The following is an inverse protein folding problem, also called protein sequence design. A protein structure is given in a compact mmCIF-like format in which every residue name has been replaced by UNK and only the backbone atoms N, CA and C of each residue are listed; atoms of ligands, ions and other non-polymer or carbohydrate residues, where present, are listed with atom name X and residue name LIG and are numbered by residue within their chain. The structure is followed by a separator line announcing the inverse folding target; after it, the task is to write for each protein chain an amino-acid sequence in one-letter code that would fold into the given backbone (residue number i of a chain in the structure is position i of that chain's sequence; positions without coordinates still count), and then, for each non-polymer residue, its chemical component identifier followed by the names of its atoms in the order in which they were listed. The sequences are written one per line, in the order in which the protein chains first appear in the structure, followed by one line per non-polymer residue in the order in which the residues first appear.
data_IF_197781155235
#
_entry.id   IF_197781155235
#
_cell.length_a   1.000
_cell.length_b   1.000
_cell.length_c   1.000
_cell.angle_alpha   90.00
_cell.angle_beta   90.00
_cell.angle_gamma   90.00
#
_symmetry.space_group_name_H-M   'P 1'
#
loop_
_entity.id
_entity.type
_entity.pdbx_description
1 polymer ?
#
# COMPACT_ATOMS: atom_id res chain seq x y z
N UNK A 1 6.23 25.49 -0.63
CA UNK A 1 5.60 23.89 -1.51
C UNK A 1 4.38 23.64 -0.99
N UNK A 2 3.40 23.44 -1.44
CA UNK A 2 2.10 22.74 -1.59
C UNK A 2 2.04 21.62 -2.65
N UNK A 3 1.86 20.45 -1.30
CA UNK A 3 1.74 19.14 -2.41
C UNK A 3 0.27 19.18 -2.55
N UNK A 4 -0.16 18.18 -2.92
CA UNK A 4 -1.37 18.30 -3.49
C UNK A 4 -1.72 16.87 -3.52
N UNK A 5 -1.84 15.40 -3.35
CA UNK A 5 -2.55 14.31 -3.58
C UNK A 5 -4.09 13.98 -3.62
N UNK A 6 -4.12 13.15 -4.84
CA UNK A 6 -5.68 12.78 -5.11
C UNK A 6 -5.63 11.47 -5.77
N UNK A 7 -6.71 11.12 -4.83
CA UNK A 7 -7.17 9.38 -5.21
C UNK A 7 -8.48 9.09 -4.66
N UNK A 8 -8.91 8.09 -5.53
CA UNK A 8 -10.62 7.63 -4.94
C UNK A 8 -9.97 6.52 -4.08
N UNK A 9 -8.80 6.15 -3.55
CA UNK A 9 -8.52 5.02 -2.67
C UNK A 9 -8.22 5.06 -1.28
N UNK A 10 -8.53 7.07 -0.97
CA UNK A 10 -8.33 7.12 0.26
C UNK A 10 -9.35 6.95 1.05
N UNK A 11 -9.76 5.99 2.23
CA UNK A 11 -10.55 5.34 2.65
C UNK A 11 -10.58 5.75 4.06
N UNK A 12 -11.85 6.00 4.45
CA UNK A 12 -12.44 6.83 5.89
C UNK A 12 -12.01 5.04 7.04
N UNK A 13 -12.06 3.63 6.34
CA UNK A 13 -11.70 2.53 6.80
C UNK A 13 -10.33 1.82 6.77
N UNK A 14 -9.37 2.98 6.17
CA UNK A 14 -7.70 2.27 5.85
C UNK A 14 -8.07 1.98 4.73
N UNK A 15 -6.85 1.26 4.65
CA UNK A 15 -5.95 0.43 3.86
C UNK A 15 -4.72 0.90 3.28
N UNK A 16 -3.72 0.55 2.53
CA UNK A 16 -2.65 0.84 2.50
C UNK A 16 -2.17 2.31 1.99
N UNK A 17 -2.96 2.81 1.29
CA UNK A 17 -3.44 4.02 0.26
C UNK A 17 -3.41 5.30 1.52
N UNK A 18 -4.58 4.94 2.24
CA UNK A 18 -4.43 5.72 3.43
C UNK A 18 -3.87 5.76 3.98
N UNK A 19 -3.27 5.04 4.67
CA UNK A 19 -1.84 4.61 5.58
C UNK A 19 -1.03 5.49 5.19
N UNK A 20 -0.46 4.79 3.95
CA UNK A 20 0.56 6.04 3.35
C UNK A 20 0.00 7.68 3.31
N UNK A 21 -0.98 7.64 2.79
CA UNK A 21 -1.29 9.52 2.94
C UNK A 21 -1.57 10.24 3.94
N UNK A 22 -1.87 9.14 4.82
CA UNK A 22 -2.00 9.48 6.53
C UNK A 22 -0.57 9.78 6.96
N UNK A 23 0.29 8.94 6.82
CA UNK A 23 1.68 9.04 7.42
C UNK A 23 2.10 10.18 6.81
N UNK A 24 2.21 10.11 5.63
CA UNK A 24 3.10 11.30 4.75
C UNK A 24 2.37 12.42 4.88
N UNK A 25 1.25 13.04 5.37
CA UNK A 25 0.56 14.03 5.82
C UNK A 25 0.85 14.34 7.58
N UNK A 26 1.21 13.55 7.87
CA UNK A 26 1.84 13.92 9.73
C UNK A 26 3.29 14.23 9.46
N UNK A 27 3.99 13.27 8.55
CA UNK A 27 5.49 13.64 8.30
C UNK A 27 5.72 15.28 7.78
N UNK A 28 4.51 15.57 7.10
CA UNK A 28 5.16 16.84 6.51
C UNK A 28 4.47 17.91 7.35
N UNK A 29 3.76 17.65 8.01
CA UNK A 29 3.47 18.57 9.20
C UNK A 29 3.64 19.26 10.32
N UNK A 30 5.20 18.03 10.28
CA UNK A 30 6.35 18.51 11.44
C UNK A 30 6.67 19.60 10.18
N UNK A 31 6.70 20.20 9.29
CA UNK A 31 7.74 20.97 8.46
C UNK A 31 7.26 22.12 8.34
N UNK A 32 7.27 22.89 9.04
CA UNK A 32 6.71 24.35 8.39
C UNK A 32 6.35 25.19 6.82
N UNK A 33 7.61 25.24 6.52
CA UNK A 33 7.85 25.29 4.58
C UNK A 33 6.80 24.27 3.57
N UNK A 34 6.19 23.06 4.60
CA UNK A 34 5.47 22.44 3.20
C UNK A 34 4.07 22.25 3.66
N UNK A 35 2.84 22.19 2.89
CA UNK A 35 1.73 22.72 2.70
C UNK A 35 1.43 20.94 1.97
N UNK A 36 0.60 20.42 2.29
CA UNK A 36 -0.14 18.87 2.51
C UNK A 36 -1.38 19.11 2.32
N UNK A 37 -1.66 18.42 0.92
CA UNK A 37 -3.81 18.37 1.10
C UNK A 37 -4.55 17.19 0.77
N UNK A 38 -4.63 16.52 1.29
CA UNK A 38 -5.53 15.56 0.08
C UNK A 38 -6.94 15.48 -0.36
N UNK A 39 -7.01 15.67 -1.96
CA UNK A 39 -7.83 15.38 -2.42
C UNK A 39 -8.88 13.68 -2.20
N UNK A 40 -9.86 13.47 -2.57
CA UNK A 40 -10.32 12.60 -2.14
C UNK A 40 -11.82 12.20 -2.34
N UNK A 41 -13.02 11.65 -3.28
CA UNK A 41 -14.26 11.19 -3.08
C UNK A 41 -14.61 11.06 -1.60
N UNK A 42 -13.76 10.19 -0.70
CA UNK A 42 -14.13 9.51 0.34
C UNK A 42 -14.03 10.41 1.75
N UNK A 43 -13.84 11.77 1.97
CA UNK A 43 -13.61 12.96 2.86
C UNK A 43 -14.82 13.16 3.22
N UNK A 44 -14.73 13.50 4.22
CA UNK A 44 -15.91 14.65 4.92
C UNK A 44 -14.82 15.98 4.81
N UNK A 45 -15.31 17.29 4.32
CA UNK A 45 -14.76 18.15 4.69
C UNK A 45 -14.29 18.47 6.04
N UNK A 46 -13.83 18.80 6.91
CA UNK A 46 -13.31 18.71 8.20
C UNK A 46 -11.65 19.93 8.07
N UNK A 47 -11.34 20.79 8.87
CA UNK A 47 -10.16 21.27 9.03
C UNK A 47 -8.97 20.83 10.10
N UNK A 48 -9.22 19.87 10.55
CA UNK A 48 -8.02 19.06 11.12
C UNK A 48 -6.93 18.50 10.22
N UNK A 49 -5.57 18.71 10.62
CA UNK A 49 -4.71 18.42 9.82
C UNK A 49 -4.66 16.66 9.74
N UNK A 50 -4.95 15.88 8.84
CA UNK A 50 -4.35 16.82 6.96
C UNK A 50 -5.41 17.39 6.75
N UNK A 51 -5.13 18.55 5.97
CA UNK A 51 -6.16 18.92 4.89
C UNK A 51 -6.60 17.90 4.12
N UNK A 52 -7.88 17.86 4.36
CA UNK A 52 -8.91 16.99 3.80
C UNK A 52 -9.82 18.08 2.27
N UNK A 53 -9.64 17.39 1.31
CA UNK A 53 -10.74 18.23 0.50
C UNK A 53 -11.43 17.20 -0.37
N UNK A 54 -12.70 17.64 0.00
CA UNK A 54 -13.68 16.37 -0.50
C UNK A 54 -14.18 16.35 -2.32
N UNK A 55 -14.14 15.49 -3.58
CA UNK A 55 -14.47 15.49 -4.47
C UNK A 55 -15.69 14.88 -4.75
N UNK A 56 -16.93 15.60 -5.21
CA UNK A 56 -18.07 15.33 -5.39
C UNK A 56 -17.81 14.19 -6.69
N UNK A 57 -18.77 12.80 -5.84
CA UNK A 57 -18.83 11.59 -6.61
C UNK A 57 -19.78 10.69 -5.71
N UNK A 58 -19.88 9.89 -6.75
CA UNK A 58 -20.80 8.38 -6.68
C UNK A 58 -20.50 7.21 -6.12
N UNK A 59 -21.28 6.54 -5.35
CA UNK A 59 -21.13 4.86 -5.26
C UNK A 59 -20.20 4.63 -6.17
N UNK A 60 -18.77 4.07 -5.86
CA UNK A 60 -18.15 3.10 -7.42
C UNK A 60 -18.67 1.60 -7.32
N UNK A 61 -19.11 1.19 -8.42
CA UNK A 61 -19.83 -0.10 -8.68
C UNK A 61 -19.11 -1.21 -8.26
N UNK A 62 -19.53 -1.99 -7.45
CA UNK A 62 -18.86 -3.06 -6.85
C UNK A 62 -17.66 -3.31 -6.21
N UNK A 63 -17.43 -2.30 -5.70
CA UNK A 63 -16.28 -1.95 -4.75
C UNK A 63 -17.08 -1.30 -3.49
N UNK A 64 -17.36 -1.92 -2.20
CA UNK A 64 -17.95 -0.94 -1.35
C UNK A 64 -16.60 -0.43 -0.37
N UNK A 65 -16.54 0.95 -0.22
CA UNK A 65 -16.68 1.98 0.71
C UNK A 65 -15.98 2.50 -0.06
N UNK A 66 -15.75 3.46 -1.59
CA UNK A 66 -15.25 3.57 -2.43
C UNK A 66 -16.03 4.39 -3.36
N UNK A 67 -16.04 5.88 -3.70
CA UNK A 67 -16.91 6.84 -4.68
C UNK A 67 -15.97 7.00 -5.98
N UNK A 68 -16.06 6.97 -6.81
CA UNK A 68 -16.01 7.38 -8.10
C UNK A 68 -16.17 9.11 -8.42
N UNK A 69 -15.45 10.03 -9.19
CA UNK A 69 -15.87 10.74 -9.97
C UNK A 69 -16.43 10.59 -11.18
N UNK A 70 -17.90 11.38 -11.38
CA UNK A 70 -18.43 11.38 -12.75
C UNK A 70 -18.14 12.02 -13.51
N UNK A 71 -17.33 12.90 -13.32
CA UNK A 71 -16.41 14.12 -14.16
C UNK A 71 -14.61 14.22 -13.62
N UNK A 72 -13.89 14.46 -15.04
CA UNK A 72 -12.70 14.48 -14.76
C UNK A 72 -12.94 16.36 -14.26
N UNK A 73 -13.81 16.93 -14.94
CA UNK A 73 -13.54 18.69 -15.35
C UNK A 73 -13.58 19.09 -13.54
N UNK A 74 -14.82 18.52 -12.99
CA UNK A 74 -14.76 18.87 -11.45
C UNK A 74 -13.73 18.37 -10.77
N UNK A 75 -13.16 17.87 -10.71
CA UNK A 75 -12.18 17.41 -9.42
C UNK A 75 -10.72 18.13 -10.45
N UNK A 76 -10.67 18.48 -11.07
CA UNK A 76 -9.60 19.20 -12.20
C UNK A 76 -9.89 20.88 -11.43
N UNK A 77 -11.13 21.17 -10.87
CA UNK A 77 -11.03 23.04 -11.39
C UNK A 77 -10.87 23.05 -9.58
N UNK A 78 -11.00 21.94 -9.01
CA UNK A 78 -10.82 22.10 -7.48
C UNK A 78 -9.21 21.99 -6.97
N UNK A 79 -8.58 21.27 -8.36
CA UNK A 79 -7.11 21.26 -7.69
C UNK A 79 -6.60 22.52 -8.52
N UNK A 80 -6.75 23.40 -9.56
CA UNK A 80 -6.88 24.33 -9.70
C UNK A 80 -7.23 25.34 -8.64
N UNK A 81 -8.63 25.65 -8.66
CA UNK A 81 -8.51 26.26 -7.21
C UNK A 81 -7.11 26.45 -6.20
N UNK A 82 -6.72 25.26 -5.47
CA UNK A 82 -5.92 24.79 -4.69
C UNK A 82 -4.28 25.49 -5.00
N UNK A 83 -4.27 25.35 -5.95
CA UNK A 83 -3.13 26.39 -6.28
C UNK A 83 -1.86 25.40 -6.27
N UNK A 84 -1.58 23.91 -6.45
CA UNK A 84 -0.38 23.30 -5.31
C UNK A 84 0.90 23.83 -6.76
N UNK A 85 1.92 23.10 -5.98
CA UNK A 85 3.39 23.56 -6.63
C UNK A 85 3.47 22.44 -7.64
N UNK A 86 3.05 21.06 -7.10
CA UNK A 86 2.57 19.41 -7.58
C UNK A 86 2.12 18.59 -7.14
N UNK A 87 1.44 17.90 -7.68
CA UNK A 87 0.27 17.38 -8.14
C UNK A 87 0.27 15.42 -7.92
N UNK A 88 0.51 14.67 -6.62
CA UNK A 88 0.20 13.03 -7.22
C UNK A 88 -0.67 12.86 -7.17
N UNK A 89 -1.29 11.95 -8.23
CA UNK A 89 -2.37 10.90 -8.41
C UNK A 89 -1.98 9.33 -8.18
N UNK A 90 -2.70 9.10 -7.15
CA UNK A 90 -2.47 7.40 -6.32
C UNK A 90 -3.53 6.38 -7.11
N UNK A 91 -4.57 6.20 -8.35
CA UNK A 91 -5.08 5.81 -8.65
C UNK A 91 -4.90 5.77 -10.16
N UNK A 92 -5.63 5.08 -11.04
CA UNK A 92 -5.46 4.76 -12.61
C UNK A 92 -6.86 5.60 -12.97
N UNK A 93 -7.69 6.31 -12.12
CA UNK A 93 -8.74 6.56 -12.34
C UNK A 93 -9.52 8.15 -13.15
N UNK A 94 -10.31 8.64 -12.56
CA UNK A 94 -10.60 10.23 -13.16
C UNK A 94 -10.05 10.99 -12.25
N UNK A 95 -9.26 10.07 -10.83
CA UNK A 95 -8.92 11.55 -10.30
C UNK A 95 -7.05 11.64 -11.14
N UNK A 96 -6.32 10.73 -11.43
CA UNK A 96 -5.52 10.81 -12.67
C UNK A 96 -5.58 11.52 -13.79
N UNK A 97 -6.51 11.38 -14.57
CA UNK A 97 -6.87 12.73 -15.46
C UNK A 97 -7.15 13.80 -14.90
N UNK A 98 -7.81 14.24 -14.14
CA UNK A 98 -7.97 15.07 -13.35
C UNK A 98 -6.80 15.81 -13.08
N UNK A 99 -5.73 15.36 -12.03
CA UNK A 99 -4.35 15.37 -11.78
C UNK A 99 -3.57 16.30 -13.40
N UNK A 100 -3.58 15.31 -14.20
CA UNK A 100 -3.04 16.15 -15.83
C UNK A 100 -3.72 17.26 -16.23
N UNK A 101 -4.74 16.99 -16.26
CA UNK A 101 -5.70 18.48 -16.75
C UNK A 101 -5.35 19.49 -15.73
N UNK A 102 -5.49 19.87 -14.85
CA UNK A 102 -5.00 20.41 -13.59
C UNK A 102 -3.48 21.21 -13.69
N UNK A 103 -2.59 19.82 -14.31
CA UNK A 103 -1.34 20.29 -13.62
C UNK A 103 -0.61 20.92 -15.20
N UNK A 104 -1.31 20.89 -16.14
CA UNK A 104 -1.42 21.53 -17.53
C UNK A 104 -1.76 22.88 -17.64
N UNK A 105 -2.73 23.19 -16.83
CA UNK A 105 -3.17 24.98 -16.61
C UNK A 105 -2.81 25.15 -15.92
N UNK A 106 -2.23 24.64 -14.71
CA UNK A 106 -1.57 25.86 -14.02
C UNK A 106 0.42 25.64 -14.22
N UNK A 107 0.84 24.66 -15.27
CA UNK A 107 2.02 24.27 -15.82
C UNK A 107 3.26 24.22 -14.57
N UNK A 108 2.41 22.98 -13.93
CA UNK A 108 3.21 22.33 -12.74
C UNK A 108 3.25 20.97 -12.98
N UNK A 109 3.82 20.26 -12.76
CA UNK A 109 4.39 18.94 -12.56
C UNK A 109 3.38 17.73 -11.35
N UNK A 110 3.23 16.65 -12.39
CA UNK A 110 2.15 15.67 -12.30
C UNK A 110 2.33 14.71 -11.61
N UNK A 111 2.82 13.86 -10.58
CA UNK A 111 3.66 12.40 -10.54
C UNK A 111 1.91 11.35 -10.26
N UNK A 112 2.63 10.21 -10.85
CA UNK A 112 1.82 8.85 -10.60
C UNK A 112 2.40 8.07 -9.92
N UNK A 113 1.59 7.87 -8.64
CA UNK A 113 2.25 6.81 -7.96
C UNK A 113 1.22 5.21 -7.79
N UNK A 114 2.25 4.02 -8.33
CA UNK A 114 1.48 2.94 -9.00
C UNK A 114 1.03 2.26 -7.49
N UNK A 115 0.10 2.17 -6.86
CA UNK A 115 -0.54 1.85 -5.48
C UNK A 115 -1.16 0.52 -6.29
N UNK A 116 -1.72 0.39 -7.18
CA UNK A 116 -2.71 -1.10 -7.84
C UNK A 116 -2.30 -1.72 -8.90
N UNK A 117 -1.72 -2.44 -9.08
CA UNK A 117 -1.68 -3.70 -10.39
C UNK A 117 -3.29 -3.88 -11.08
N UNK A 118 -4.19 -2.75 -11.28
CA UNK A 118 -5.21 -2.29 -12.36
C UNK A 118 -4.82 -3.68 -13.22
N UNK A 119 -4.42 -4.08 -14.21
CA UNK A 119 -4.39 -5.30 -14.79
C UNK A 119 -4.62 -6.23 -14.93
N UNK A 120 -3.47 -6.51 -13.56
CA UNK A 120 -3.95 -8.14 -12.75
C UNK A 120 -4.83 -8.00 -12.15
N UNK A 121 -5.96 -7.09 -11.42
CA UNK A 121 -7.21 -7.38 -10.42
C UNK A 121 -7.96 -7.27 -11.71
N UNK A 122 -8.24 -6.41 -12.72
CA UNK A 122 -9.08 -6.84 -14.00
C UNK A 122 -9.01 -8.61 -14.38
N UNK A 123 -7.72 -8.96 -14.32
CA UNK A 123 -7.80 -10.13 -15.14
C UNK A 123 -8.15 -11.12 -14.36
N UNK A 124 -8.08 -11.18 -12.89
CA UNK A 124 -8.68 -11.95 -12.10
C UNK A 124 -10.35 -12.00 -12.33
N UNK A 125 -11.07 -10.96 -12.29
CA UNK A 125 -12.47 -10.56 -12.58
C UNK A 125 -13.12 -10.75 -13.80
N UNK A 126 -12.26 -10.09 -14.77
CA UNK A 126 -12.93 -10.49 -15.91
C UNK A 126 -11.96 -11.03 -17.37
N UNK A 127 -11.10 -11.52 -17.23
CA UNK A 127 -9.85 -12.52 -17.61
C UNK A 127 -8.68 -11.90 -18.66
N UNK A 128 -7.93 -12.48 -19.55
CA UNK A 128 -7.03 -11.96 -20.13
C UNK A 128 -7.55 -10.49 -20.86
N UNK A 129 -8.53 -10.43 -21.52
CA UNK A 129 -8.69 -9.37 -22.72
C UNK A 129 -8.81 -8.04 -21.89
N UNK A 130 -9.52 -8.46 -20.94
CA UNK A 130 -9.38 -7.45 -19.96
C UNK A 130 -8.07 -6.36 -19.66
N UNK A 131 -7.31 -7.46 -19.14
CA UNK A 131 -5.78 -7.08 -18.71
C UNK A 131 -5.06 -6.66 -19.65
N UNK A 132 -5.50 -7.12 -20.90
CA UNK A 132 -4.79 -6.53 -22.10
C UNK A 132 -5.36 -4.60 -22.41
N UNK A 133 -6.78 -4.60 -22.49
CA UNK A 133 -7.36 -3.38 -22.37
C UNK A 133 -6.79 -2.66 -21.33
N UNK A 134 -6.73 -2.73 -19.55
CA UNK A 134 -6.44 -2.38 -18.82
C UNK A 134 -4.96 -1.93 -18.99
N UNK A 135 -3.81 -2.22 -19.38
CA UNK A 135 -2.50 -2.51 -19.94
C UNK A 135 -2.68 -1.51 -20.65
N UNK A 136 -2.94 -1.13 -22.11
CA UNK A 136 -2.60 -0.62 -23.15
C UNK A 136 -3.38 0.57 -22.45
N UNK A 137 -4.66 0.97 -21.48
CA UNK A 137 -4.90 2.40 -20.98
C UNK A 137 -4.41 2.79 -19.87
N UNK A 138 -3.45 1.89 -18.85
CA UNK A 138 -2.58 2.21 -18.33
C UNK A 138 -1.27 2.80 -18.58
N UNK A 139 -0.77 2.54 -19.75
CA UNK A 139 0.40 2.47 -20.67
C UNK A 139 0.10 4.13 -20.99
N UNK A 140 -1.03 4.35 -21.99
CA UNK A 140 -1.29 5.64 -22.06
C UNK A 140 -1.71 6.69 -21.41
N UNK A 141 -2.10 6.25 -20.39
CA UNK A 141 -2.29 7.10 -18.79
C UNK A 141 -0.94 7.84 -18.47
N UNK A 142 -0.08 6.72 -18.60
CA UNK A 142 0.80 6.89 -17.02
C UNK A 142 2.69 7.80 -18.00
N UNK A 143 2.30 7.64 -19.33
CA UNK A 143 3.35 7.98 -20.14
C UNK A 143 2.88 9.74 -20.32
N UNK A 144 1.69 10.30 -19.53
CA UNK A 144 1.51 11.53 -19.51
C UNK A 144 2.24 12.12 -18.64
N UNK A 145 2.31 11.68 -17.32
CA UNK A 145 3.34 12.05 -15.95
C UNK A 145 4.57 12.20 -16.00
N UNK A 146 5.38 13.57 -15.61
CA UNK A 146 6.27 13.84 -15.80
C UNK A 146 7.45 12.58 -14.98
N UNK A 147 6.43 12.09 -13.94
CA UNK A 147 6.89 11.05 -12.74
C UNK A 147 6.26 9.98 -12.99
N UNK A 148 6.82 8.58 -12.75
CA UNK A 148 6.20 7.45 -12.01
C UNK A 148 6.42 6.89 -11.27
N UNK A 149 5.88 6.67 -9.87
CA UNK A 149 7.08 6.09 -8.73
C UNK A 149 5.87 4.92 -8.64
N UNK A 150 6.87 4.07 -7.95
CA UNK A 150 6.47 2.33 -7.94
C UNK A 150 6.51 2.16 -6.74
N UNK A 151 6.04 0.79 -5.75
CA UNK A 151 6.77 0.75 -4.92
C UNK A 151 7.62 -0.42 -4.83
N UNK A 152 7.56 -1.04 -5.37
CA UNK A 152 8.10 -2.31 -5.52
C UNK A 152 9.06 -2.73 -6.90
N UNK A 153 10.29 -3.17 -6.68
CA UNK A 153 11.38 -3.23 -8.82
C UNK A 153 10.53 -4.26 -9.09
N UNK A 154 9.47 -5.12 -8.35
CA UNK A 154 8.08 -5.79 -9.27
C UNK A 154 7.61 -5.30 -10.11
N UNK A 155 7.24 -4.34 -9.49
CA UNK A 155 6.19 -2.52 -10.24
C UNK A 155 6.45 -2.12 -11.27
N UNK A 156 7.86 -1.91 -10.76
CA UNK A 156 9.06 -1.01 -12.23
C UNK A 156 8.90 -1.86 -13.13
N UNK A 157 9.80 -3.18 -12.90
CA UNK A 157 9.38 -3.74 -13.94
C UNK A 157 8.53 -4.19 -14.99
N UNK A 158 7.50 -4.48 -14.37
CA UNK A 158 5.91 -4.89 -14.96
C UNK A 158 5.79 -3.48 -15.70
N UNK A 159 5.60 -2.38 -15.11
CA UNK A 159 5.80 -0.95 -15.56
C UNK A 159 6.23 -1.23 -16.87
N UNK A 160 7.25 -1.17 -16.90
CA UNK A 160 8.75 -1.35 -17.94
C UNK A 160 7.98 -2.27 -19.24
N UNK A 161 7.17 -2.98 -18.70
CA UNK A 161 7.27 -4.44 -19.67
C UNK A 161 5.68 -3.59 -20.55
N UNK A 162 5.05 -2.97 -19.61
CA UNK A 162 3.86 -2.27 -20.64
C UNK A 162 4.14 -1.02 -21.33
N UNK A 163 5.57 -0.69 -21.52
CA UNK A 163 6.29 0.52 -21.98
C UNK A 163 6.25 1.87 -21.37
N UNK A 164 6.16 2.08 -19.91
CA UNK A 164 6.25 2.92 -19.24
C UNK A 164 7.61 3.20 -18.49
N UNK A 165 8.64 3.14 -19.59
CA UNK A 165 9.92 2.93 -19.17
C UNK A 165 10.30 4.50 -18.23
N UNK A 166 11.25 4.36 -17.08
CA UNK A 166 11.43 5.54 -16.50
C UNK A 166 10.62 5.27 -14.79
N UNK A 167 9.98 4.28 -14.79
CA UNK A 167 8.89 4.25 -13.94
C UNK A 167 10.51 4.18 -12.89
N UNK A 168 10.19 4.97 -11.65
CA UNK A 168 10.99 4.80 -10.29
C UNK A 168 10.61 4.23 -9.06
N UNK A 169 11.57 3.25 -8.42
CA UNK A 169 10.79 2.55 -7.32
C UNK A 169 11.55 3.16 -6.18
N UNK A 170 10.09 3.42 -5.74
CA UNK A 170 10.00 4.68 -4.35
C UNK A 170 9.03 3.75 -3.21
N UNK A 171 10.05 2.66 -2.67
CA UNK A 171 9.01 2.18 -1.36
C UNK A 171 8.29 2.87 -0.36
N UNK A 172 7.67 2.43 0.08
CA UNK A 172 6.59 2.63 1.43
C UNK A 172 7.47 2.68 2.38
N UNK A 173 7.33 3.06 3.52
CA UNK A 173 7.50 3.12 4.86
C UNK A 173 7.00 2.54 6.18
N UNK A 174 7.56 2.47 6.96
CA UNK A 174 6.89 1.87 8.44
C UNK A 174 7.17 3.16 9.65
N UNK A 175 6.06 3.23 10.32
CA UNK A 175 5.98 4.30 11.38
C UNK A 175 6.32 2.98 12.79
N UNK A 176 7.96 3.20 12.75
CA UNK A 176 8.82 1.96 13.85
C UNK A 176 8.27 2.64 15.59
N UNK A 177 7.51 3.20 15.66
CA UNK A 177 7.18 3.63 17.19
C UNK A 177 6.05 3.83 17.36
N UNK A 178 4.77 3.03 16.13
CA UNK A 178 3.68 2.25 16.00
C UNK A 178 4.01 0.90 15.80
N UNK A 179 4.63 0.04 14.94
CA UNK A 179 4.69 -1.10 14.95
C UNK A 179 6.26 -1.28 15.53
N UNK A 180 6.14 -1.79 16.66
CA UNK A 180 7.18 -2.63 17.38
C UNK A 180 7.19 -3.86 18.41
N UNK A 181 8.42 -4.25 18.94
CA UNK A 181 8.17 -5.36 19.24
C UNK A 181 7.61 -5.15 20.98
N UNK A 182 8.11 -4.20 21.46
CA UNK A 182 7.36 -3.77 23.01
C UNK A 182 5.66 -3.81 22.83
N UNK A 183 5.17 -3.72 21.91
CA UNK A 183 3.47 -4.11 21.96
C UNK A 183 3.56 -5.03 22.11
N UNK A 184 4.02 -6.08 22.07
CA UNK A 184 3.75 -7.25 22.79
C UNK A 184 2.76 -7.78 23.96
N UNK A 185 1.33 -8.26 23.44
CA UNK A 185 0.70 -8.77 24.66
C UNK A 185 0.86 -9.79 24.76
N UNK A 186 1.34 -10.16 26.28
CA UNK A 186 1.91 -11.52 26.78
C UNK A 186 0.57 -12.72 27.09
N UNK A 187 -0.62 -11.98 27.72
CA UNK A 187 -2.00 -12.45 27.58
C UNK A 187 -2.53 -13.10 26.15
N UNK A 188 -2.08 -12.86 25.48
CA UNK A 188 -3.40 -12.73 24.05
C UNK A 188 -3.79 -14.35 24.31
N UNK A 189 -2.47 -15.47 24.33
CA UNK A 189 -3.51 -16.68 23.98
C UNK A 189 -4.46 -16.93 25.27
N UNK A 190 -4.22 -16.46 26.42
CA UNK A 190 -4.75 -16.63 27.31
C UNK A 190 -6.55 -15.89 26.80
N UNK A 191 -6.23 -14.82 26.51
CA UNK A 191 -7.98 -13.73 25.77
C UNK A 191 -8.31 -14.74 24.91
N UNK A 192 -8.04 -15.55 24.24
CA UNK A 192 -8.15 -16.63 23.46
C UNK A 192 -8.80 -17.55 23.81
N UNK A 193 -8.42 -17.89 25.10
CA UNK A 193 -8.43 -19.34 25.62
C UNK A 193 -7.71 -20.29 25.22
N UNK A 194 -6.88 -19.84 24.71
CA UNK A 194 -5.62 -20.73 23.83
C UNK A 194 -4.56 -21.19 24.77
N UNK A 195 -4.14 -22.43 24.70
CA UNK A 195 -3.11 -23.53 25.37
C UNK A 195 -1.91 -22.16 25.25
N UNK A 196 -0.92 -22.37 26.46
CA UNK A 196 0.46 -21.85 26.28
C UNK A 196 1.29 -22.38 24.90
N UNK A 197 1.43 -23.59 24.84
CA UNK A 197 2.20 -24.22 23.49
C UNK A 197 1.84 -23.61 22.41
N UNK A 198 0.45 -23.33 22.11
CA UNK A 198 -0.36 -22.83 20.64
C UNK A 198 0.66 -21.94 19.70
N UNK A 199 0.80 -22.47 18.41
CA UNK A 199 1.32 -21.97 17.85
C UNK A 199 0.72 -20.74 17.09
N UNK A 200 0.68 -19.50 17.03
CA UNK A 200 -0.01 -18.18 16.84
C UNK A 200 0.06 -17.67 15.04
N UNK A 201 -0.51 -18.05 14.56
CA UNK A 201 -0.20 -17.27 13.01
C UNK A 201 -1.40 -16.63 12.85
N UNK A 202 -1.00 -14.93 11.87
CA UNK A 202 -1.24 -13.57 11.79
C UNK A 202 -1.60 -13.51 10.43
N UNK A 203 -2.74 -13.24 9.63
CA UNK A 203 -3.31 -12.43 8.78
C UNK A 203 -3.60 -11.73 8.82
N UNK A 204 -3.62 -10.31 8.55
CA UNK A 204 -4.31 -9.22 8.93
C UNK A 204 -4.69 -8.40 6.86
N UNK A 205 -5.81 -7.89 7.05
CA UNK A 205 -6.08 -7.37 5.38
C UNK A 205 -7.53 -7.09 5.37
N UNK A 206 -7.74 -7.21 4.06
CA UNK A 206 -9.07 -7.69 3.49
C UNK A 206 -9.62 -8.84 3.36
N UNK A 207 -10.53 -9.65 3.17
CA UNK A 207 -10.96 -10.77 3.03
C UNK A 207 -11.81 -10.54 1.58
N UNK A 208 -10.66 -10.74 0.35
CA UNK A 208 -11.13 -10.72 -0.73
C UNK A 208 -10.61 -11.50 -1.35
N UNK A 209 -10.95 -12.32 -2.69
CA UNK A 209 -10.32 -12.86 -3.70
C UNK A 209 -8.75 -12.96 -3.79
N UNK A 210 -7.92 -12.56 -4.19
CA UNK A 210 -6.50 -11.99 -4.63
C UNK A 210 -5.94 -12.45 -2.98
N UNK A 211 -6.61 -12.33 -1.60
CA UNK A 211 -5.80 -12.91 -0.21
C UNK A 211 -5.76 -13.70 -0.15
N UNK A 212 -7.00 -14.63 -1.10
CA UNK A 212 -6.02 -16.25 -1.31
C UNK A 212 -6.45 -16.74 0.35
N UNK A 213 -7.43 -16.38 1.23
CA UNK A 213 -7.58 -16.60 2.33
C UNK A 213 -8.09 -18.62 2.43
N UNK A 214 -8.81 -18.56 1.47
CA UNK A 214 -8.90 -19.81 1.60
C UNK A 214 -7.99 -20.93 1.83
N UNK A 215 -7.08 -21.14 0.58
CA UNK A 215 -5.30 -21.89 0.83
C UNK A 215 -5.03 -21.59 2.07
N UNK A 216 -4.48 -20.48 3.14
CA UNK A 216 -4.27 -19.97 3.95
C UNK A 216 -5.22 -20.99 5.23
N UNK A 217 -6.85 -21.11 4.76
CA UNK A 217 -7.30 -21.37 6.00
C UNK A 217 -7.31 -23.13 6.09
N UNK A 218 -7.17 -23.62 4.58
CA UNK A 218 -6.91 -25.40 4.15
C UNK A 218 -5.48 -25.63 4.82
N UNK A 219 -4.57 -25.02 4.57
CA UNK A 219 -3.35 -25.26 4.88
C UNK A 219 -3.41 -25.32 6.92
N UNK A 220 -3.69 -24.43 7.14
CA UNK A 220 -4.24 -24.35 8.85
C UNK A 220 -4.78 -25.42 8.79
N UNK A 221 -5.78 -26.35 8.75
CA UNK A 221 -6.85 -26.77 8.92
C UNK A 221 -5.96 -28.37 8.89
N UNK A 222 -5.46 -28.63 7.91
CA UNK A 222 -4.39 -29.62 7.62
C UNK A 222 -3.35 -30.03 8.15
N UNK A 223 -2.55 -28.76 8.67
CA UNK A 223 -1.59 -28.76 9.88
C UNK A 223 -2.41 -28.97 11.49
N UNK A 224 -3.50 -29.08 11.33
CA UNK A 224 -4.12 -29.21 12.90
C UNK A 224 -3.53 -28.60 14.09
N UNK A 225 -3.62 -29.17 15.63
CA UNK A 225 -2.70 -28.65 16.57
C UNK A 225 -1.58 -28.94 16.69
N UNK A 226 -0.60 -27.98 16.98
CA UNK A 226 -0.90 -26.92 18.01
C UNK A 226 -1.37 -25.80 17.19
N UNK A 227 -1.46 -25.51 15.97
CA UNK A 227 -1.97 -24.31 15.16
C UNK A 227 -2.84 -23.24 15.51
N UNK A 228 -2.97 -22.35 15.43
CA UNK A 228 -4.11 -21.62 15.57
C UNK A 228 -3.48 -20.21 14.63
N UNK A 229 -4.89 -19.97 13.45
CA UNK A 229 -4.75 -18.42 13.25
C UNK A 229 -5.70 -17.44 13.53
N UNK A 230 -5.32 -16.56 13.80
CA UNK A 230 -5.78 -14.89 13.82
C UNK A 230 -6.16 -14.64 12.16
N UNK A 231 -7.57 -14.10 12.04
CA UNK A 231 -7.92 -13.64 11.08
C UNK A 231 -8.57 -11.90 11.06
N UNK A 232 -7.39 -10.84 10.76
CA UNK A 232 -7.43 -9.76 11.79
C UNK A 232 -8.11 -9.05 10.14
N UNK A 233 -9.26 -8.29 10.11
CA UNK A 233 -9.82 -7.69 8.88
C UNK A 233 -11.61 -8.01 8.68
N UNK A 234 -11.25 -7.84 7.52
CA UNK A 234 -12.82 -7.72 7.21
C UNK A 234 -13.06 -8.09 5.47
N UNK A 235 -14.59 -8.45 5.18
CA UNK A 235 -14.92 -8.56 3.59
C UNK A 235 -15.69 -9.85 3.09
N UNK A 236 -15.12 -10.53 2.64
CA UNK A 236 -16.07 -12.06 2.12
C UNK A 236 -16.43 -12.86 3.16
N UNK A 237 -17.09 -13.41 3.49
CA UNK A 237 -17.75 -14.24 4.78
C UNK A 237 -16.89 -15.62 4.56
N UNK A 238 -16.10 -15.96 5.57
CA UNK A 238 -15.38 -17.00 5.43
C UNK A 238 -15.88 -18.19 6.38
N UNK A 239 -15.44 -19.76 6.62
CA UNK A 239 -15.82 -20.54 7.56
C UNK A 239 -15.18 -20.39 8.72
N UNK A 240 -16.66 -20.66 9.71
CA UNK A 240 -16.31 -20.77 11.54
C UNK A 240 -15.47 -21.79 11.37
N UNK A 241 -14.36 -22.53 11.82
CA UNK A 241 -13.45 -23.25 12.45
C UNK A 241 -13.01 -23.35 13.61
N UNK A 242 -12.34 -24.11 14.87
CA UNK A 242 -12.18 -24.30 15.76
C UNK A 242 -10.59 -23.60 15.54
N UNK A 243 -9.72 -23.97 14.81
CA UNK A 243 -8.33 -23.57 14.75
C UNK A 243 -8.38 -21.71 14.43
N UNK A 244 -9.76 -21.36 13.53
CA UNK A 244 -9.45 -20.01 13.36
C UNK A 244 -10.26 -18.75 14.33
N UNK A 245 -9.51 -17.54 14.93
CA UNK A 245 -10.27 -16.50 15.62
C UNK A 245 -10.07 -15.18 14.22
N UNK A 246 -11.28 -14.91 14.44
CA UNK A 246 -11.89 -13.58 13.64
C UNK A 246 -12.06 -12.63 14.70
N UNK A 247 -11.40 -11.31 13.66
CA UNK A 247 -11.05 -10.20 14.73
C UNK A 247 -11.40 -9.16 14.13
N UNK A 248 -11.98 -8.52 13.99
CA UNK A 248 -12.57 -7.36 13.00
C UNK A 248 -11.56 -6.48 12.57
N UNK A 249 -11.52 -5.73 11.57
CA UNK A 249 -10.52 -4.79 11.00
C UNK A 249 -10.24 -3.48 12.14
N UNK A 250 -9.03 -3.21 12.70
CA UNK A 250 -8.62 -2.51 13.47
C UNK A 250 -7.90 -1.07 13.06
N UNK A 251 -9.15 0.21 12.98
CA UNK A 251 -8.85 1.51 12.49
C UNK A 251 -7.59 2.13 13.34
N UNK A 252 -7.45 1.36 14.56
CA UNK A 252 -6.36 1.70 15.45
C UNK A 252 -5.38 1.46 14.97
N UNK A 253 -4.06 1.69 14.62
CA UNK A 253 -2.44 1.02 14.38
C UNK A 253 -2.14 0.80 15.46
N UNK A 254 -2.39 1.00 16.79
CA UNK A 254 -1.53 0.45 17.83
C UNK A 254 -2.31 -0.81 18.34
N UNK A 255 -3.68 -0.85 18.47
CA UNK A 255 -4.47 -2.11 18.62
C UNK A 255 -3.89 -2.97 17.48
N UNK A 256 -3.43 -2.92 15.87
CA UNK A 256 -3.06 -3.59 14.99
C UNK A 256 -1.37 -3.90 15.79
N UNK A 257 -0.86 -3.08 15.70
CA UNK A 257 0.53 -3.22 16.42
C UNK A 257 0.21 -4.52 17.75
N UNK A 258 0.08 -4.18 18.90
CA UNK A 258 -0.84 -5.17 19.38
C UNK A 258 -0.81 -6.66 19.51
N UNK A 259 -1.92 -6.72 18.43
CA UNK A 259 -2.12 -7.85 18.04
C UNK A 259 -0.86 -8.82 17.05
N UNK A 260 -0.42 -7.97 16.28
CA UNK A 260 0.81 -8.12 15.72
C UNK A 260 2.02 -9.07 16.01
N UNK A 261 2.22 -7.83 17.20
CA UNK A 261 3.77 -8.43 18.37
C UNK A 261 3.50 -9.32 18.95
N UNK A 262 2.10 -9.44 19.23
CA UNK A 262 1.28 -11.01 20.14
C UNK A 262 1.35 -12.32 19.16
N UNK A 263 1.37 -12.47 18.59
CA UNK A 263 1.92 -13.86 17.23
C UNK A 263 3.12 -14.22 17.30
N UNK A 264 3.20 -15.57 16.83
CA UNK A 264 4.59 -16.18 16.56
C UNK A 264 4.85 -15.84 15.24
N UNK A 265 4.11 -15.80 13.97
CA UNK A 265 4.34 -16.08 12.70
C UNK A 265 3.24 -15.05 11.87
N UNK A 266 3.72 -14.14 10.74
CA UNK A 266 2.83 -13.54 9.82
C UNK A 266 2.90 -14.60 8.70
N UNK A 267 1.64 -15.04 8.01
CA UNK A 267 1.22 -15.67 7.19
C UNK A 267 0.62 -14.88 6.48
N UNK A 268 1.06 -14.61 4.59
CA UNK A 268 0.90 -14.09 3.46
C UNK A 268 0.41 -14.38 2.24
N UNK A 269 -0.76 -15.53 2.07
CA UNK A 269 -0.67 -16.26 0.85
C UNK A 269 -1.19 -15.56 -0.90
N UNK A 270 -0.96 -13.83 -0.54
CA UNK A 270 -1.54 -13.69 -1.42
C UNK A 270 -0.11 -13.14 -2.35
N UNK A 271 -0.19 -13.18 -3.44
CA UNK A 271 0.71 -13.12 -4.85
C UNK A 271 0.61 -11.43 -5.39
N UNK A 272 -0.56 -10.68 -5.18
CA UNK A 272 -0.87 -9.85 -6.10
C UNK A 272 -0.96 -8.42 -5.30
N UNK A 273 -0.05 -8.20 -4.50
CA UNK A 273 0.86 -7.23 -3.58
C UNK A 273 1.46 -6.43 -4.69
N UNK A 274 1.30 -4.82 -4.30
CA UNK A 274 2.05 -4.10 -5.43
C UNK A 274 3.31 -3.50 -3.95
N UNK A 275 3.24 -4.28 -2.74
CA UNK A 275 3.95 -4.05 -1.86
C UNK A 275 4.04 -5.16 -0.72
N UNK A 276 2.55 -4.95 -0.18
CA UNK A 276 2.75 -5.45 1.26
C UNK A 276 2.85 -4.94 2.44
N UNK A 277 2.53 -3.99 2.67
CA UNK A 277 2.42 -2.91 3.94
C UNK A 277 2.66 -3.75 5.52
N UNK A 278 1.19 -4.81 5.28
CA UNK A 278 1.31 -5.51 6.33
C UNK A 278 1.87 -6.69 6.45
N UNK A 279 2.60 -6.94 5.96
CA UNK A 279 3.96 -7.67 5.97
C UNK A 279 4.88 -6.98 6.34
N UNK A 280 5.27 -5.68 5.84
CA UNK A 280 6.28 -4.57 6.50
C UNK A 280 5.68 -4.27 8.31
N UNK A 281 5.07 -4.06 8.04
CA UNK A 281 4.30 -3.98 9.62
C UNK A 281 4.39 -4.94 10.74
N UNK A 282 4.48 -6.38 10.32
CA UNK A 282 4.06 -7.40 11.09
C UNK A 282 5.83 -7.66 11.47
N UNK A 283 6.72 -7.19 10.33
CA UNK A 283 8.45 -7.66 10.47
C UNK A 283 8.61 -6.17 11.60
N UNK A 284 8.30 -5.61 11.20
CA UNK A 284 8.41 -4.41 11.65
C UNK A 284 7.65 -4.40 13.86
N UNK A 285 6.90 -5.12 14.01
CA UNK A 285 6.89 -5.86 15.21
C UNK A 285 7.30 -6.77 15.24
N UNK A 286 8.41 -7.30 14.89
CA UNK A 286 9.62 -8.60 15.14
C UNK A 286 8.97 -9.78 14.37
N UNK A 287 7.68 -10.18 13.54
CA UNK A 287 7.39 -11.33 13.05
C UNK A 287 8.25 -12.06 12.33
N UNK A 288 9.14 -13.11 11.92
CA UNK A 288 9.03 -13.96 10.75
C UNK A 288 7.92 -14.09 10.01
N UNK A 289 8.17 -13.85 8.91
CA UNK A 289 7.15 -13.87 7.50
C UNK A 289 7.03 -15.18 7.21
N UNK A 290 6.17 -16.34 6.64
CA UNK A 290 5.65 -17.20 5.43
C UNK A 290 5.15 -16.70 4.59
N UNK A 291 5.29 -16.23 3.09
CA UNK A 291 4.79 -15.32 2.12
C UNK A 291 4.97 -16.39 0.90
N UNK A 292 3.65 -16.06 0.15
CA UNK A 292 3.83 -16.34 -1.36
C UNK A 292 5.07 -15.31 -2.10
N UNK A 293 5.34 -15.45 -3.37
CA UNK A 293 5.80 -14.27 -4.61
C UNK A 293 5.22 -13.16 -4.34
N UNK A 294 5.58 -12.79 -5.55
CA UNK A 294 5.09 -11.56 -5.79
C UNK A 294 6.09 -10.72 -5.11
N UNK A 295 5.55 -9.06 -5.05
CA UNK A 295 6.43 -8.18 -4.64
C UNK A 295 6.56 -8.23 -3.29
N UNK A 296 5.99 -8.90 -2.22
CA UNK A 296 5.98 -10.04 -0.87
C UNK A 296 7.38 -10.10 -0.46
N UNK A 297 7.86 -10.57 -1.64
CA UNK A 297 9.16 -11.37 -2.50
C UNK A 297 10.27 -10.15 -2.13
N UNK A 298 10.20 -9.57 -1.96
CA UNK A 298 11.37 -7.94 -1.96
C UNK A 298 11.85 -7.80 -0.34
N UNK A 299 10.70 -7.86 0.32
CA UNK A 299 10.68 -7.86 2.17
C UNK A 299 11.05 -9.44 2.44
N UNK A 300 10.52 -10.55 2.29
CA UNK A 300 10.81 -11.84 2.96
C UNK A 300 12.37 -12.35 2.19
N UNK A 301 13.15 -12.90 3.00
CA UNK A 301 14.33 -13.73 2.77
C UNK A 301 14.87 -14.49 3.51
N UNK A 302 15.66 -15.44 3.00
CA UNK A 302 15.70 -16.90 4.15
C UNK A 302 16.54 -16.14 5.92
N UNK A 303 16.57 -14.87 5.92
CA UNK A 303 17.14 -14.66 7.18
C UNK A 303 15.70 -13.77 7.90
N UNK A 304 14.35 -13.43 7.20
CA UNK A 304 13.54 -12.54 8.01
C UNK A 304 12.15 -13.63 7.76
N UNK A 305 12.17 -15.19 7.15
CA UNK A 305 10.75 -15.34 6.63
C UNK A 305 11.40 -16.71 5.62
N UNK A 306 10.30 -17.48 5.39
CA UNK A 306 10.15 -18.57 4.12
C UNK A 306 9.20 -17.40 2.93
N UNK A 307 9.76 -17.80 2.04
CA UNK A 307 9.05 -17.94 0.38
C UNK A 307 8.61 -19.55 -0.23
N UNK A 308 7.17 -19.57 -0.14
CA UNK A 308 6.91 -20.59 -0.62
C UNK A 308 5.98 -20.84 -1.76
N UNK A 309 5.94 -21.68 -2.29
CA UNK A 309 5.11 -21.81 -4.08
C UNK A 309 3.81 -21.13 -3.89
N UNK A 310 3.37 -19.80 -4.79
CA UNK A 310 1.95 -19.43 -4.45
C UNK A 310 0.83 -20.90 -5.24
N UNK A 311 -0.07 -21.08 -4.94
CA UNK A 311 -1.42 -21.08 -5.37
C UNK A 311 -1.39 -22.85 -4.47
N UNK A 312 -0.49 -23.15 -3.49
CA UNK A 312 -0.31 -24.54 -2.87
C UNK A 312 -0.63 -24.69 -1.62
N UNK A 313 -1.46 -25.35 -1.02
CA UNK A 313 -1.95 -25.79 0.28
C UNK A 313 -0.73 -26.50 0.80
N UNK A 314 -0.26 -27.08 0.49
CA UNK A 314 0.99 -27.84 0.72
C UNK A 314 2.27 -27.66 0.63
N UNK A 315 2.79 -26.76 -0.16
CA UNK A 315 3.12 -25.31 0.17
C UNK A 315 3.43 -24.56 1.36
N UNK A 316 2.43 -24.16 1.29
CA UNK A 316 2.12 -23.55 2.44
C UNK A 316 2.12 -24.03 4.02
N UNK A 317 1.86 -25.15 4.12
CA UNK A 317 1.64 -25.87 5.46
C UNK A 317 2.75 -26.72 5.37
N UNK A 318 3.81 -26.98 4.90
CA UNK A 318 4.90 -27.49 4.60
C UNK A 318 5.93 -26.44 5.40
N UNK A 319 5.74 -24.65 4.54
CA UNK A 319 6.49 -23.64 5.00
C UNK A 319 5.82 -22.65 6.52
N UNK A 320 4.66 -23.07 6.98
CA UNK A 320 4.55 -22.52 7.88
C UNK A 320 4.99 -23.72 9.26
N UNK A 321 4.98 -25.03 8.61
CA UNK A 321 5.53 -25.84 9.86
C UNK A 321 7.04 -25.61 9.92
N UNK A 322 7.76 -25.45 8.91
CA UNK A 322 9.05 -25.43 8.70
C UNK A 322 9.48 -24.31 9.38
N UNK A 323 9.15 -23.44 9.42
CA UNK A 323 9.31 -22.07 9.98
C UNK A 323 9.79 -21.94 11.33
N UNK A 324 8.60 -22.71 12.30
CA UNK A 324 8.97 -23.23 13.34
C UNK A 324 10.23 -24.06 14.25
N UNK A 325 10.68 -24.63 12.87
CA UNK A 325 11.80 -25.63 13.03
C UNK A 325 13.29 -24.92 13.47
N UNK A 326 12.99 -23.49 13.36
CA UNK A 326 13.93 -22.41 12.76
C UNK A 326 14.04 -21.24 14.15
N UNK A 327 14.92 -20.59 14.44
CA UNK A 327 14.87 -19.56 15.70
C UNK A 327 14.57 -18.52 15.47
N UNK A 328 12.95 -18.62 15.51
CA UNK A 328 11.76 -17.67 15.50
C UNK A 328 12.57 -16.20 16.21
N UNK A 329 13.29 -16.62 17.28
CA UNK A 329 13.45 -14.95 17.41
C UNK A 329 14.65 -14.29 16.61
N UNK A 330 15.50 -14.78 16.28
CA UNK A 330 16.70 -14.52 15.25
C UNK A 330 16.38 -13.81 14.00
N UNK A 331 15.14 -14.65 13.37
CA UNK A 331 14.19 -14.15 12.72
C UNK A 331 13.50 -13.10 12.61
N UNK A 332 12.99 -12.97 13.26
CA UNK A 332 12.04 -12.03 13.98
C UNK A 332 13.14 -10.97 14.61
N UNK A 333 13.96 -10.59 14.93
CA UNK A 333 14.99 -9.67 15.16
C UNK A 333 15.70 -9.38 14.08
N UNK A 334 15.84 -10.08 12.80
CA UNK A 334 16.03 -9.54 11.19
C UNK A 334 15.10 -9.01 10.87
N UNK A 335 14.22 -9.39 10.53
CA UNK A 335 13.17 -8.65 10.01
C UNK A 335 12.35 -7.66 10.57
N UNK A 336 12.73 -7.14 11.74
CA UNK A 336 12.91 -5.84 12.58
C UNK A 336 13.98 -5.23 11.79
N UNK A 337 15.21 -5.25 11.69
CA UNK A 337 16.50 -4.76 11.79
C UNK A 337 16.00 -4.26 10.07
N UNK A 338 16.14 -4.95 8.75
CA UNK A 338 15.41 -4.83 8.14
C UNK A 338 14.04 -4.11 7.89
N UNK A 339 13.42 -3.94 8.84
CA UNK A 339 12.59 -2.61 8.39
C UNK A 339 12.96 -1.32 9.16
N UNK A 340 13.73 -1.64 10.40
CA UNK A 340 14.34 -0.19 10.52
C UNK A 340 15.26 0.59 9.44
N UNK A 341 15.87 -0.55 8.75
CA UNK A 341 17.25 -0.16 7.90
C UNK A 341 16.58 0.46 6.56
N UNK A 342 15.80 -0.09 6.13
CA UNK A 342 15.37 0.10 4.64
C UNK A 342 14.28 1.12 4.64
N UNK A 343 13.50 0.60 5.60
CA UNK A 343 11.68 1.08 5.01
C UNK A 343 11.44 2.66 6.12
N UNK A 344 11.89 2.82 7.11
CA UNK A 344 12.10 3.56 8.50
C UNK A 344 11.44 4.63 7.13
N UNK A 345 10.28 5.77 7.92
CA UNK A 345 9.21 6.60 6.91
C UNK A 345 10.92 7.85 7.05
N UNK A 346 11.61 7.92 7.92
CA UNK A 346 12.32 9.14 7.95
C UNK A 346 13.42 8.79 7.27
N UNK A 347 13.49 7.67 6.52
CA UNK A 347 14.28 7.60 5.57
C UNK A 347 13.66 7.31 4.06
N UNK A 348 12.67 7.11 4.19
CA UNK A 348 11.69 7.60 2.85
C UNK A 348 10.75 8.46 2.44
N UNK A 349 10.53 9.39 3.53
CA UNK A 349 10.01 10.37 3.32
C UNK A 349 11.23 11.15 2.61
N UNK A 350 12.34 11.80 3.10
CA UNK A 350 13.34 12.70 2.53
C UNK A 350 14.03 12.36 0.76
N UNK A 351 13.33 10.77 0.35
CA UNK A 351 14.17 10.28 -0.69
C UNK A 351 12.74 10.52 -1.50
N UNK A 352 11.25 10.38 -1.16
CA UNK A 352 10.19 10.87 -2.02
C UNK A 352 10.27 12.68 -2.00
N UNK A 353 10.97 13.38 -1.43
CA UNK A 353 10.87 14.73 -1.21
C UNK A 353 12.01 15.43 -2.33
N UNK A 354 12.95 14.30 -2.21
CA UNK A 354 14.19 14.68 -3.05
C UNK A 354 13.82 15.04 -4.83
N UNK A 355 13.16 13.91 -4.76
CA UNK A 355 12.42 13.20 -6.60
C UNK A 355 11.58 14.33 -6.59
N UNK A 356 10.93 14.94 -5.82
CA UNK A 356 9.78 16.00 -5.88
C UNK A 356 10.61 17.08 -6.45
N UNK A 357 11.89 17.69 -5.66
CA UNK A 357 12.47 18.84 -5.59
C UNK A 357 13.20 19.18 -6.70
N UNK A 358 14.03 17.69 -7.48
CA UNK A 358 14.33 17.68 -8.38
C UNK A 358 13.22 17.62 -9.66
N UNK A 359 12.49 17.35 -9.70
CA UNK A 359 10.99 17.91 -10.69
C UNK A 359 10.71 18.83 -10.76
N UNK A 360 10.72 19.99 -10.12
CA UNK A 360 10.39 21.41 -9.48
C UNK A 360 11.40 21.86 -10.09
N UNK A 361 12.87 21.72 -9.93
CA UNK A 361 14.04 22.56 -9.93
C UNK A 361 14.35 22.11 -12.12
N UNK A 362 13.29 21.33 -12.07
CA UNK A 362 14.24 20.72 -13.98
C UNK A 362 12.58 21.84 -14.79
N UNK A 363 11.99 21.68 -14.07
CA UNK A 363 10.67 22.54 -14.88
C UNK A 363 10.73 23.83 -14.22
N UNK A 364 11.24 24.86 -13.90
CA UNK A 364 11.79 26.16 -13.62
C UNK A 364 13.02 26.48 -14.28
N UNK A 365 13.66 25.50 -14.97
CA UNK A 365 14.73 25.75 -15.57
C UNK A 365 14.03 25.59 -17.47
N UNK A 366 13.55 24.75 -17.41
CA UNK A 366 12.67 24.82 -19.02
C UNK A 366 11.83 26.07 -19.52
N UNK A 367 11.49 26.52 -18.06
CA UNK A 367 10.54 27.74 -18.38
C UNK A 367 11.66 29.15 -18.36
N UNK A 368 12.82 29.00 -18.31
CA UNK A 368 13.59 30.22 -18.60
C UNK A 368 14.42 29.98 -20.16
N UNK A 369 14.80 28.50 -20.49
CA UNK A 369 15.10 28.68 -21.79
C UNK A 369 14.16 29.10 -22.90
N UNK A 370 12.94 29.06 -22.93
CA UNK A 370 11.84 29.79 -23.97
C UNK A 370 12.06 31.40 -23.84
N UNK A 371 13.18 31.79 -24.56
CA UNK A 371 13.61 33.03 -24.38
C UNK A 371 12.68 33.68 -25.74
N UNK A 372 11.79 34.65 -25.82
CA UNK A 372 11.09 35.36 -26.26
C UNK A 372 11.54 35.20 -27.65
N UNK A 373 10.75 34.88 -28.63
CA UNK A 373 11.13 34.59 -30.03
C UNK A 373 11.02 35.77 -30.67
N UNK A 374 11.67 36.63 -31.04
CA UNK A 374 11.86 38.08 -31.36
C UNK A 374 11.70 37.81 -32.99
N UNK A 375 9.93 38.53 -33.02
CA UNK A 375 9.75 38.79 -34.37
C UNK A 375 10.51 39.60 -34.89
N UNK A 376 11.43 39.79 -35.85
CA UNK A 376 11.84 41.04 -36.79
C UNK A 376 10.67 41.03 -37.98
N UNK A 377 10.58 42.02 -38.10
CA UNK A 377 9.35 42.38 -39.55
C UNK A 377 9.71 42.30 -40.85
#
# INVERSE_FOLDING_TARGET
MHLVDITMFYAAEGGGVSTYLNTKARWLATRSQLRHTIASPNVRSGSTAPTLVNIPAVPFPGIHGYRMPLSVATPARILHALQPDLIEAGDAGPCAWAALRAARRLKIPAVAFYHSDLPRLLAHRFGALAMRGASNYLARLYRQFDMVLAPSRLMVQQLAELGIAGALHQPLGIDLGVFCPQRRFTTLRRHLSLAPETRLLVYAGRFTAEKKLALLIEAVCALGQPYHLLLVGGGAALPRLPQITYIPFKRDQQALARLLASCDVMVHPGDCETFGLIVLEAMACGLPVVATGGAVAELVDANTGLLVRPNSVDSLAEGIDAIFHQDLAALGANARRKAQELYDWNLIMPQLLSRYDGLLGSCQHAGLDAGPICVSD
#
